data_IF_677494595605
#
_entry.id   IF_677494595605
#
_cell.length_a   1.000
_cell.length_b   1.000
_cell.length_c   1.000
_cell.angle_alpha   90.00
_cell.angle_beta   90.00
_cell.angle_gamma   90.00
#
_symmetry.space_group_name_H-M   'P 1'
#
loop_
_entity.id
_entity.type
_entity.pdbx_description
1 polymer ?
#
# COMPACT_ATOMS: atom_id res chain seq x y z
N UNK A 1 -20.17 -23.38 4.58
CA UNK A 1 -19.83 -24.38 4.66
C UNK A 1 -17.93 -24.21 5.55
N UNK A 2 -18.61 -24.91 6.91
CA UNK A 2 -17.59 -24.74 8.03
C UNK A 2 -16.48 -25.71 7.61
N UNK A 3 -15.23 -25.31 6.36
CA UNK A 3 -13.99 -26.31 6.53
C UNK A 3 -13.31 -26.56 7.37
N UNK A 4 -13.47 -27.81 8.47
CA UNK A 4 -12.38 -28.14 9.00
C UNK A 4 -10.88 -27.73 8.86
N UNK A 5 -10.68 -26.63 9.04
CA UNK A 5 -9.06 -26.45 8.76
C UNK A 5 -7.76 -26.68 9.68
N UNK A 6 -7.04 -27.28 9.49
CA UNK A 6 -5.88 -28.08 10.07
C UNK A 6 -5.44 -26.87 10.95
N UNK A 7 -5.20 -27.02 12.80
CA UNK A 7 -5.14 -26.08 13.36
C UNK A 7 -3.33 -25.48 13.05
N UNK A 8 -2.54 -26.58 12.70
CA UNK A 8 -1.27 -26.39 12.23
C UNK A 8 -1.09 -25.31 10.83
N UNK A 9 -2.47 -25.62 9.94
CA UNK A 9 -2.25 -24.85 8.64
C UNK A 9 -1.85 -23.18 8.61
N UNK A 10 -1.25 -22.67 8.28
CA UNK A 10 -0.69 -21.25 7.93
C UNK A 10 -1.57 -20.38 6.59
N UNK A 11 -2.06 -19.69 6.86
CA UNK A 11 -2.89 -19.00 6.18
C UNK A 11 -2.94 -17.76 5.81
N UNK A 12 -2.75 -17.64 4.46
CA UNK A 12 -1.94 -16.40 4.03
C UNK A 12 -3.66 -15.61 3.28
N UNK A 13 -4.12 -15.09 3.42
CA UNK A 13 -5.46 -14.62 3.18
C UNK A 13 -5.29 -13.03 2.06
N UNK A 14 -6.40 -13.34 0.84
CA UNK A 14 -6.01 -12.22 -0.62
C UNK A 14 -7.03 -11.13 -0.34
N UNK A 15 -8.18 -11.51 0.66
CA UNK A 15 -9.38 -10.99 0.47
C UNK A 15 -9.51 -9.72 0.97
N UNK A 16 -9.83 -8.81 1.28
CA UNK A 16 -9.96 -7.66 2.60
C UNK A 16 -10.58 -7.64 3.61
N UNK A 17 -11.20 -8.83 3.82
CA UNK A 17 -12.48 -9.44 4.99
C UNK A 17 -11.37 -9.15 6.48
N UNK A 18 -10.19 -9.49 6.71
CA UNK A 18 -9.34 -9.61 7.62
C UNK A 18 -7.98 -8.81 7.93
N UNK A 19 -7.87 -7.55 6.79
CA UNK A 19 -7.31 -6.68 6.85
C UNK A 19 -7.04 -5.47 7.76
N UNK A 20 -8.39 -5.17 8.33
CA UNK A 20 -8.88 -4.40 9.47
C UNK A 20 -8.50 -4.86 10.51
N UNK A 21 -7.65 -4.95 12.04
CA UNK A 21 -7.45 -5.40 13.33
C UNK A 21 -9.52 -5.42 13.84
N UNK A 22 -9.45 -6.67 14.20
CA UNK A 22 -11.23 -6.61 14.77
C UNK A 22 -10.57 -7.97 16.00
N UNK A 23 -11.20 -7.87 17.12
CA UNK A 23 -11.30 -9.01 18.23
C UNK A 23 -12.06 -10.23 17.84
N UNK A 24 -12.72 -10.21 16.25
CA UNK A 24 -13.28 -10.95 15.53
C UNK A 24 -12.29 -12.20 15.16
N UNK A 25 -11.14 -11.83 14.49
CA UNK A 25 -10.08 -12.65 14.06
C UNK A 25 -8.44 -12.38 14.56
N UNK A 26 -7.96 -13.39 14.45
CA UNK A 26 -6.00 -13.59 14.81
C UNK A 26 -5.53 -13.17 13.74
N UNK A 27 -5.86 -12.15 12.49
CA UNK A 27 -4.69 -12.30 11.55
C UNK A 27 -4.10 -11.02 11.42
N UNK A 28 -2.95 -11.25 11.39
CA UNK A 28 -1.87 -10.24 11.44
C UNK A 28 -2.10 -9.58 9.89
N UNK A 29 -1.74 -8.08 9.65
CA UNK A 29 -1.69 -7.39 9.11
C UNK A 29 -0.51 -7.25 8.26
N UNK A 30 -0.58 -8.24 6.89
CA UNK A 30 0.82 -8.38 6.61
C UNK A 30 1.83 -8.27 5.39
N UNK A 31 1.97 -6.61 5.96
CA UNK A 31 2.91 -5.87 5.63
C UNK A 31 4.48 -6.22 6.27
N UNK A 32 5.45 -6.88 5.62
CA UNK A 32 6.81 -7.38 6.32
C UNK A 32 7.30 -5.79 7.16
N UNK A 33 7.21 -4.70 6.52
CA UNK A 33 8.21 -3.26 6.70
C UNK A 33 7.62 -2.44 7.54
N UNK A 34 6.31 -3.03 8.31
CA UNK A 34 6.02 -2.48 9.42
C UNK A 34 5.68 -3.33 9.98
N UNK A 35 5.23 -5.17 9.77
CA UNK A 35 4.51 -5.84 10.95
C UNK A 35 5.93 -7.41 10.73
N UNK A 36 7.10 -6.73 10.63
CA UNK A 36 8.01 -8.02 10.29
C UNK A 36 8.08 -9.37 11.77
N UNK A 37 8.28 -8.60 12.73
CA UNK A 37 8.07 -9.64 13.99
C UNK A 37 6.91 -10.16 13.83
N UNK A 38 5.91 -9.72 13.62
CA UNK A 38 4.83 -10.37 14.24
C UNK A 38 4.37 -11.40 12.70
N UNK A 39 4.42 -11.28 11.42
CA UNK A 39 4.26 -11.82 10.44
C UNK A 39 5.40 -13.19 10.43
N UNK A 40 6.30 -12.90 10.55
CA UNK A 40 7.22 -14.04 10.79
C UNK A 40 6.47 -15.22 12.24
N UNK A 41 5.85 -15.06 12.50
CA UNK A 41 5.37 -15.97 13.73
C UNK A 41 3.83 -16.31 13.68
N UNK A 42 2.71 -15.35 12.84
CA UNK A 42 1.66 -15.56 12.97
C UNK A 42 1.47 -17.31 12.17
N UNK A 43 0.06 -17.40 12.40
CA UNK A 43 -0.25 -18.68 11.79
C UNK A 43 -1.05 -18.33 10.89
N UNK A 44 -2.15 -16.90 10.84
CA UNK A 44 -2.98 -16.36 9.94
C UNK A 44 -2.38 -15.01 9.70
N UNK A 45 -2.06 -14.48 8.14
CA UNK A 45 -1.52 -13.38 7.82
C UNK A 45 -2.74 -12.91 6.74
N UNK A 46 -3.01 -11.26 6.58
CA UNK A 46 -4.15 -10.87 5.80
C UNK A 46 -2.79 -10.15 5.05
N UNK A 47 -3.00 -10.52 3.84
CA UNK A 47 -2.28 -9.89 2.38
C UNK A 47 -2.69 -8.69 2.25
N UNK A 48 -2.16 -7.15 2.64
CA UNK A 48 -2.33 -5.55 2.00
C UNK A 48 -3.06 -5.62 0.86
N UNK A 49 -3.53 -4.77 0.81
CA UNK A 49 -4.36 -3.91 -0.83
C UNK A 49 -3.10 -3.40 -1.46
N UNK A 50 -3.29 -3.59 -2.79
CA UNK A 50 -2.13 -3.08 -3.69
C UNK A 50 -1.50 -1.32 -3.18
N UNK A 51 -2.97 -0.68 -3.55
CA UNK A 51 -2.64 0.79 -3.35
C UNK A 51 -2.24 0.69 -1.55
N UNK A 52 -2.70 0.39 -0.66
CA UNK A 52 -2.62 0.37 0.27
C UNK A 52 -1.15 -0.10 0.68
N UNK A 53 -0.47 -1.26 0.29
CA UNK A 53 1.02 -1.28 0.45
C UNK A 53 2.05 -0.52 -0.08
N UNK A 54 1.75 0.23 -1.81
CA UNK A 54 2.13 1.37 -2.12
C UNK A 54 2.53 2.54 -1.40
N UNK A 55 1.07 3.34 -0.88
CA UNK A 55 1.12 4.47 -0.58
C UNK A 55 1.93 4.17 0.77
N UNK A 56 1.69 3.31 1.75
CA UNK A 56 2.28 2.93 3.00
C UNK A 56 3.61 2.74 2.89
N UNK A 57 4.00 2.35 2.11
CA UNK A 57 5.45 2.37 1.75
C UNK A 57 6.27 3.84 1.86
N UNK A 58 5.50 4.11 0.89
CA UNK A 58 6.17 6.32 0.90
C UNK A 58 5.45 6.65 2.17
N UNK A 59 4.98 6.09 3.08
CA UNK A 59 4.53 7.21 4.31
C UNK A 59 4.85 6.56 5.44
N UNK A 60 5.19 5.55 6.00
CA UNK A 60 5.48 4.89 7.14
C UNK A 60 6.90 5.52 7.93
N UNK A 61 7.82 5.50 6.39
CA UNK A 61 9.01 6.16 8.10
C UNK A 61 8.74 7.86 8.10
N UNK A 62 7.58 8.71 7.82
CA UNK A 62 7.54 9.82 7.90
C UNK A 62 6.79 9.86 8.94
N UNK A 63 5.47 8.76 9.06
CA UNK A 63 4.69 8.53 10.41
C UNK A 63 5.56 7.49 11.46
N UNK A 64 7.03 6.81 11.21
CA UNK A 64 7.48 6.82 11.81
C UNK A 64 8.26 7.98 12.82
N UNK A 65 8.66 8.88 12.31
CA UNK A 65 9.07 10.03 12.86
C UNK A 65 8.03 11.35 13.00
N UNK A 66 7.03 10.90 13.86
CA UNK A 66 5.43 11.68 13.51
C UNK A 66 5.62 13.03 13.05
N UNK A 67 5.57 12.98 11.79
CA UNK A 67 5.35 13.93 11.04
C UNK A 67 3.96 14.07 9.95
N UNK A 68 3.60 13.42 10.33
CA UNK A 68 2.69 13.42 9.70
C UNK A 68 1.18 14.36 9.75
N UNK A 69 1.26 15.51 10.34
CA UNK A 69 0.40 16.58 10.70
C UNK A 69 -0.81 17.28 10.29
N UNK A 70 -0.56 17.35 8.56
CA UNK A 70 -1.59 17.41 7.63
C UNK A 70 -2.06 16.53 7.01
N UNK A 71 -3.06 17.26 6.15
CA UNK A 71 -3.92 15.96 5.15
C UNK A 71 -2.81 15.31 4.21
N UNK A 72 -2.97 14.36 4.00
CA UNK A 72 -2.12 14.06 2.68
C UNK A 72 -3.07 13.61 1.26
N UNK A 73 -2.32 14.36 0.44
CA UNK A 73 -2.84 13.95 -1.42
C UNK A 73 -2.22 13.38 -1.75
N UNK A 74 -3.00 12.24 -2.23
CA UNK A 74 -2.31 11.06 -3.41
C UNK A 74 -3.26 10.85 -4.37
N UNK A 75 -2.18 10.91 -5.37
CA UNK A 75 -2.52 10.05 -6.56
C UNK A 75 -1.91 9.24 -7.16
N UNK A 76 -2.39 8.14 -7.48
CA UNK A 76 -1.51 7.05 -8.11
C UNK A 76 -2.53 5.96 -8.92
N UNK A 77 -1.72 5.64 -10.09
CA UNK A 77 -2.37 4.60 -11.26
C UNK A 77 -1.46 3.26 -10.97
N UNK A 78 -2.87 2.61 -11.01
CA UNK A 78 -2.79 0.91 -11.76
C UNK A 78 -3.05 0.35 -12.63
N UNK A 79 -2.17 -0.98 -12.86
CA UNK A 79 -2.63 -1.66 -14.36
C UNK A 79 -3.91 -2.49 -13.97
N UNK A 80 -4.58 -2.96 -15.09
CA UNK A 80 -5.89 -3.15 -15.38
C UNK A 80 -6.37 -4.64 -14.77
N UNK A 81 -5.06 -5.42 -14.74
CA UNK A 81 -5.59 -6.96 -13.44
C UNK A 81 -5.83 -6.20 -12.29
N UNK A 82 -5.18 -4.97 -11.71
CA UNK A 82 -6.06 -4.86 -10.49
C UNK A 82 -7.46 -5.00 -10.08
N UNK A 83 -8.26 -4.99 -11.20
CA UNK A 83 -9.68 -4.82 -11.45
C UNK A 83 -10.08 -6.68 -10.57
N UNK A 84 -9.23 -7.31 -10.89
CA UNK A 84 -9.58 -8.86 -10.51
C UNK A 84 -10.28 -9.67 -11.70
N UNK A 85 -10.48 -11.35 -11.35
CA UNK A 85 -10.90 -11.80 -12.63
C UNK A 85 -12.48 -11.78 -13.74
N UNK A 86 -13.09 -11.30 -12.27
CA UNK A 86 -14.69 -10.89 -12.70
C UNK A 86 -14.89 -10.24 -13.75
N UNK A 87 -15.02 -10.00 -14.76
CA UNK A 87 -15.71 -9.49 -15.90
C UNK A 87 -16.21 -7.66 -15.37
N UNK A 88 -15.93 -6.76 -15.97
CA UNK A 88 -16.37 -5.63 -15.96
C UNK A 88 -16.12 -4.56 -16.92
N UNK A 89 -17.33 -3.72 -17.39
CA UNK A 89 -17.46 -2.64 -18.38
C UNK A 89 -16.58 -1.63 -18.40
N UNK A 90 -15.60 -1.41 -17.38
CA UNK A 90 -14.81 -0.67 -17.44
C UNK A 90 -13.24 -0.96 -17.38
N UNK A 91 -13.36 -2.62 -17.62
CA UNK A 91 -11.81 -3.46 -17.67
C UNK A 91 -12.32 -4.28 -18.99
N UNK A 92 -12.95 -4.21 -19.66
CA UNK A 92 -13.70 -4.56 -21.14
C UNK A 92 -12.26 -3.97 -21.98
N UNK A 93 -11.79 -4.77 -22.86
CA UNK A 93 -10.78 -4.35 -23.76
C UNK A 93 -10.78 -3.03 -24.32
N UNK A 94 -12.37 -2.87 -25.07
CA UNK A 94 -12.40 -1.00 -26.20
C UNK A 94 -12.42 -0.58 -25.37
N UNK A 95 -12.89 -0.45 -24.00
CA UNK A 95 -13.31 0.67 -23.04
C UNK A 95 -12.02 0.93 -22.30
N UNK A 96 -11.17 0.13 -21.95
CA UNK A 96 -9.97 0.19 -20.97
C UNK A 96 -8.81 0.68 -22.06
N UNK A 97 -8.70 0.21 -23.46
CA UNK A 97 -7.41 0.09 -24.38
C UNK A 97 -7.04 1.88 -24.61
N UNK A 98 -5.77 2.15 -24.90
CA UNK A 98 -5.64 3.92 -25.20
C UNK A 98 -6.47 4.70 -24.12
N UNK A 99 -6.84 4.31 -22.51
CA UNK A 99 -7.66 5.07 -21.55
C UNK A 99 -6.89 4.82 -20.49
N UNK A 100 -7.51 5.93 -19.82
CA UNK A 100 -7.23 6.28 -18.69
C UNK A 100 -8.55 6.44 -17.85
N UNK A 101 -8.81 5.75 -16.72
CA UNK A 101 -9.98 6.74 -15.88
C UNK A 101 -9.81 6.67 -14.31
N UNK A 102 -10.53 7.35 -14.04
CA UNK A 102 -10.44 7.87 -12.42
C UNK A 102 -11.51 6.59 -11.44
N UNK A 103 -11.52 6.21 -10.45
CA UNK A 103 -12.34 5.48 -9.71
C UNK A 103 -12.33 5.84 -8.15
N UNK A 104 -13.72 5.49 -7.86
CA UNK A 104 -13.58 5.42 -5.87
C UNK A 104 -12.35 7.09 -5.36
N UNK A 105 -12.63 7.92 -6.32
CA UNK A 105 -11.89 9.18 -5.37
C UNK A 105 -12.03 9.28 -4.11
N UNK A 106 -11.89 9.63 -3.39
CA UNK A 106 -12.22 9.68 -1.81
C UNK A 106 -12.55 8.58 -0.86
N UNK A 107 -13.32 7.43 -1.70
CA UNK A 107 -13.68 6.39 -1.25
C UNK A 107 -13.42 5.45 -1.31
N UNK A 108 -12.02 4.93 -1.55
CA UNK A 108 -11.42 3.83 -1.59
C UNK A 108 -11.27 3.10 -0.72
N UNK A 109 -11.44 1.68 -0.48
CA UNK A 109 -11.52 0.65 0.55
C UNK A 109 -10.11 0.53 1.36
N UNK A 110 -8.97 1.09 0.45
CA UNK A 110 -7.72 0.71 1.28
C UNK A 110 -7.06 1.90 2.03
N UNK A 111 -7.65 3.07 2.44
CA UNK A 111 -7.85 3.86 2.65
C UNK A 111 -7.77 3.88 4.23
N UNK A 112 -8.91 3.26 4.96
CA UNK A 112 -8.90 2.29 6.45
C UNK A 112 -8.20 1.73 6.84
N UNK A 113 -6.96 0.89 5.58
CA UNK A 113 -5.52 -0.22 6.08
C UNK A 113 -4.54 0.76 6.13
N UNK A 114 -4.14 1.96 5.48
CA UNK A 114 -3.80 3.07 5.59
C UNK A 114 -3.44 3.79 6.63
N UNK A 115 -4.71 3.91 7.27
CA UNK A 115 -5.01 5.01 7.87
C UNK A 115 -4.61 4.36 9.20
N UNK A 116 -4.95 2.89 10.16
CA UNK A 116 -4.53 2.25 10.50
C UNK A 116 -3.36 1.92 10.66
N UNK A 117 -2.07 1.57 9.72
CA UNK A 117 -1.02 1.27 9.63
C UNK A 117 -0.14 2.60 10.27
N UNK A 118 -0.60 3.64 9.69
CA UNK A 118 -0.06 5.37 10.13
C UNK A 118 -0.43 5.39 11.88
N UNK A 119 -1.20 4.97 11.61
CA UNK A 119 -1.80 5.35 13.26
C UNK A 119 -0.76 4.27 13.96
N UNK A 120 -0.46 3.03 14.11
CA UNK A 120 0.25 2.32 14.31
C UNK A 120 1.39 2.77 15.10
N UNK A 121 2.27 3.67 13.75
CA UNK A 121 3.34 4.11 14.11
C UNK A 121 3.21 5.25 15.04
N UNK A 122 2.58 6.30 14.43
CA UNK A 122 1.68 8.03 14.97
C UNK A 122 0.11 7.47 16.00
N UNK A 123 0.67 7.29 16.70
CA UNK A 123 -1.00 7.22 17.31
C UNK A 123 -2.26 8.71 17.39
N UNK A 124 -1.25 9.99 17.10
CA UNK A 124 -1.89 11.28 17.00
C UNK A 124 -2.51 11.22 15.88
N UNK A 125 -2.37 10.29 14.71
CA UNK A 125 -2.68 10.73 13.15
C UNK A 125 -3.78 10.69 13.32
N UNK A 126 -4.34 11.99 12.31
CA UNK A 126 -5.99 12.22 12.42
C UNK A 126 -6.36 12.92 11.21
N UNK A 127 -5.61 13.22 10.25
CA UNK A 127 -5.45 13.72 9.28
C UNK A 127 -6.20 13.01 8.13
N UNK A 128 -6.53 13.71 7.07
CA UNK A 128 -7.60 12.94 5.66
C UNK A 128 -6.03 12.44 4.83
N UNK A 129 -6.65 11.66 3.94
CA UNK A 129 -6.16 10.96 3.33
C UNK A 129 -6.51 11.05 1.31
N UNK A 130 -7.19 12.75 1.03
CA UNK A 130 -7.16 12.45 -0.41
C UNK A 130 -6.75 11.29 -1.33
N UNK A 131 -7.44 10.47 -1.60
CA UNK A 131 -6.98 9.31 -2.40
C UNK A 131 -7.55 9.14 -3.76
N UNK A 132 -6.97 9.91 -4.81
CA UNK A 132 -7.33 9.56 -6.19
C UNK A 132 -7.00 8.79 -7.21
N UNK A 133 -7.83 7.51 -6.79
CA UNK A 133 -7.05 6.28 -8.04
C UNK A 133 -7.20 6.53 -9.39
N UNK A 134 -6.44 5.58 -10.05
CA UNK A 134 -6.92 5.79 -11.41
C UNK A 134 -6.39 4.64 -11.87
N UNK A 135 -6.87 3.72 -12.86
CA UNK A 135 -6.80 2.90 -13.98
C UNK A 135 -6.37 2.68 -15.06
N UNK A 136 -4.47 2.38 -15.53
CA UNK A 136 -4.05 2.87 -16.64
C UNK A 136 -4.68 1.70 -17.62
N UNK A 137 -4.07 1.80 -19.00
CA UNK A 137 -4.26 1.05 -19.86
C UNK A 137 -2.77 0.39 -20.03
N UNK A 138 -2.59 -0.38 -19.37
CA UNK A 138 -1.56 -1.74 -18.93
C UNK A 138 -1.75 -2.47 -17.96
N UNK A 139 -0.94 -3.64 -18.13
CA UNK A 139 -1.80 -4.59 -17.00
C UNK A 139 -1.32 -4.61 -15.69
N UNK A 140 -0.39 -4.37 -15.27
CA UNK A 140 0.72 -4.86 -14.00
C UNK A 140 1.16 -3.53 -13.54
N UNK A 141 1.46 -3.25 -12.32
CA UNK A 141 2.54 -1.98 -11.33
C UNK A 141 0.96 -0.86 -10.78
N UNK A 142 2.03 -0.16 -9.93
CA UNK A 142 0.98 0.95 -9.23
C UNK A 142 2.50 2.32 -9.61
N UNK A 143 2.12 3.76 -9.83
CA UNK A 143 2.86 4.83 -9.63
C UNK A 143 2.22 6.13 -9.32
N UNK A 144 2.62 5.73 -8.03
CA UNK A 144 1.97 6.96 -6.75
C UNK A 144 2.68 8.24 -6.58
N UNK A 145 2.27 9.46 -6.20
CA UNK A 145 2.39 10.52 -5.96
C UNK A 145 2.22 10.54 -4.59
N UNK A 146 2.22 11.30 -3.64
CA UNK A 146 2.27 11.41 -2.33
C UNK A 146 2.71 12.58 -1.79
N UNK A 147 1.62 13.56 -1.72
CA UNK A 147 2.25 15.56 -1.33
C UNK A 147 1.40 15.26 0.19
N UNK A 148 2.85 15.60 0.84
CA UNK A 148 3.24 15.69 2.38
C UNK A 148 3.71 17.01 2.65
N UNK A 149 3.31 17.84 3.34
CA UNK A 149 3.41 19.05 3.92
C UNK A 149 4.99 18.81 5.61
N UNK A 150 6.10 19.39 5.14
CA UNK A 150 6.85 19.30 5.92
C UNK A 150 8.31 20.84 6.37
N UNK A 151 8.53 20.68 7.18
CA UNK A 151 9.91 22.03 7.30
C UNK A 151 11.44 21.10 7.07
N UNK A 152 10.97 19.12 7.07
CA UNK A 152 12.07 19.23 7.30
C UNK A 152 12.75 19.15 6.19
N UNK A 153 14.26 19.50 6.10
CA UNK A 153 15.39 18.99 4.53
C UNK A 153 15.26 17.98 4.03
N UNK A 154 15.22 17.91 3.28
CA UNK A 154 15.31 16.94 2.06
C UNK A 154 16.10 15.51 2.67
N UNK A 155 17.16 16.28 2.58
CA UNK A 155 18.74 15.31 3.14
C UNK A 155 18.12 14.60 4.13
N UNK A 156 17.76 15.30 5.23
CA UNK A 156 17.34 14.36 6.36
C UNK A 156 16.11 13.74 6.09
N UNK A 157 15.06 14.13 5.47
CA UNK A 157 14.23 13.27 5.03
C UNK A 157 14.49 11.84 4.27
N UNK A 158 15.71 11.89 3.15
CA UNK A 158 16.35 11.00 2.48
C UNK A 158 16.86 10.05 3.20
N UNK A 159 17.79 10.55 4.24
CA UNK A 159 18.20 9.85 5.64
C UNK A 159 16.88 8.66 5.87
N UNK A 160 16.10 9.15 6.78
CA UNK A 160 15.07 8.89 7.35
C UNK A 160 14.45 7.81 6.45
N UNK A 161 14.43 7.43 5.28
CA UNK A 161 13.84 6.57 4.22
C UNK A 161 15.04 5.60 4.58
N UNK A 162 16.30 5.82 3.53
CA UNK A 162 17.42 4.60 3.90
C UNK A 162 17.80 4.06 5.50
N UNK A 163 17.64 4.99 6.58
CA UNK A 163 17.43 3.76 8.00
C UNK A 163 16.31 3.44 8.11
N UNK A 164 15.15 3.84 7.78
CA UNK A 164 13.95 2.70 8.37
C UNK A 164 13.76 1.61 6.79
N UNK A 165 14.15 1.67 5.83
CA UNK A 165 14.35 0.15 4.89
C UNK A 165 15.36 -0.27 4.54
N UNK A 166 16.78 0.00 5.07
CA UNK A 166 18.41 -0.41 5.68
C UNK A 166 17.84 -2.03 5.28
N UNK A 167 17.02 -2.66 6.18
CA UNK A 167 16.68 -4.49 6.16
C UNK A 167 15.65 -4.60 5.33
N UNK A 168 14.96 -3.83 4.52
CA UNK A 168 13.78 -4.20 3.33
C UNK A 168 14.39 -4.65 2.13
N UNK A 169 15.03 -5.97 1.71
CA UNK A 169 15.67 -5.75 0.59
C UNK A 169 14.59 -5.77 -1.26
N UNK A 170 13.45 -5.15 -0.75
CA UNK A 170 12.68 -4.89 -1.72
C UNK A 170 11.94 -3.62 -2.22
N UNK A 171 12.44 -2.50 -0.81
CA UNK A 171 12.42 -1.05 -1.38
C UNK A 171 13.77 -0.77 -1.19
N UNK A 172 13.45 0.18 -2.71
CA UNK A 172 15.01 1.24 -2.42
C UNK A 172 14.63 2.89 -2.50
N UNK A 173 15.17 3.69 -1.81
CA UNK A 173 15.25 4.68 -2.09
C UNK A 173 16.07 5.29 -3.26
N UNK A 174 16.06 6.37 -4.14
CA UNK A 174 16.83 6.52 -5.10
C UNK A 174 16.76 7.82 -6.04
N UNK A 175 17.93 8.38 -6.26
CA UNK A 175 18.50 9.57 -6.16
C UNK A 175 17.66 10.43 -7.77
N UNK A 176 17.05 8.98 -8.83
CA UNK A 176 16.79 9.86 -10.11
C UNK A 176 14.90 9.60 -10.61
N UNK A 177 14.69 9.65 -11.15
CA UNK A 177 13.43 10.10 -11.81
C UNK A 177 13.06 8.86 -11.66
N UNK A 178 12.17 8.04 -11.50
CA UNK A 178 11.50 6.78 -11.64
C UNK A 178 10.04 6.67 -12.90
N UNK A 179 10.56 5.62 -13.34
CA UNK A 179 9.29 5.02 -13.98
C UNK A 179 8.55 3.90 -13.67
N UNK A 180 7.20 3.44 -14.45
CA UNK A 180 6.71 1.86 -13.73
C UNK A 180 7.19 0.86 -14.29
N UNK A 181 7.81 0.86 -15.48
CA UNK A 181 9.03 -0.19 -16.50
C UNK A 181 10.25 -0.41 -15.71
N UNK A 182 10.19 0.25 -14.77
CA UNK A 182 11.93 -0.30 -13.54
C UNK A 182 11.11 -1.37 -12.75
N UNK A 183 9.65 -1.36 -12.64
CA UNK A 183 9.81 -2.07 -11.03
C UNK A 183 8.62 -3.34 -11.87
N UNK A 184 8.14 -3.26 -12.84
CA UNK A 184 7.18 -4.16 -13.92
C UNK A 184 7.77 -5.34 -13.67
N UNK A 185 6.93 -6.74 -13.75
CA UNK A 185 7.43 -7.69 -13.38
C UNK A 185 8.28 -8.36 -12.08
N UNK A 186 8.53 -7.48 -11.08
CA UNK A 186 9.43 -7.86 -10.51
C UNK A 186 8.76 -7.34 -8.80
N UNK A 187 9.41 -7.67 -7.50
CA UNK A 187 8.68 -7.23 -6.06
C UNK A 187 9.46 -6.18 -5.55
N UNK A 188 10.21 -5.39 -6.38
CA UNK A 188 10.71 -3.92 -6.04
C UNK A 188 9.37 -3.11 -6.31
N UNK A 189 9.67 -2.36 -5.06
CA UNK A 189 9.41 -0.73 -4.50
C UNK A 189 10.43 0.24 -4.93
N UNK A 190 10.40 1.37 -5.57
CA UNK A 190 11.33 2.26 -5.64
C UNK A 190 10.58 3.95 -5.20
N UNK A 191 11.44 4.12 -4.15
CA UNK A 191 10.79 5.61 -3.58
C UNK A 191 11.80 6.69 -4.16
N UNK A 192 11.22 7.83 -4.74
CA UNK A 192 11.97 8.91 -4.91
C UNK A 192 11.26 10.09 -4.34
#
# INVERSE_FOLDING_TARGET
>A
ESHNIPEDLKIIDLSMDYRIKSDDHDFIYGLPELNRRATCTAKHVANPGCFATCIQLGLLPLAKNLMLTDDISVNAITGSTGAGVKPGATSHFSWRNNNISVYKAFEHQHVPEIKQSLQQLQNSFDSDIDFIPYRGDFPRGIFATLVVKTKVALEEIVRMYEEYYAKDSFVHIVDKNIDLKQVVNTNKCLIH
#
